data_IF_097888211502
#
_entry.id   IF_097888211502
#
_cell.length_a   1.000
_cell.length_b   1.000
_cell.length_c   1.000
_cell.angle_alpha   90.00
_cell.angle_beta   90.00
_cell.angle_gamma   90.00
#
_symmetry.space_group_name_H-M   'P 1'
#
loop_
_entity.id
_entity.type
_entity.pdbx_description
1 polymer ?
#
# COMPACT_ATOMS: atom_id res chain seq x y z
N UNK A 1 -10.93 20.16 -34.16
CA UNK A 1 -10.95 18.58 -32.81
C UNK A 1 -11.43 18.77 -31.76
N UNK A 2 -12.31 17.92 -31.53
CA UNK A 2 -12.80 18.55 -29.80
C UNK A 2 -12.05 16.77 -28.93
N UNK A 3 -10.75 17.25 -28.31
CA UNK A 3 -10.29 16.39 -27.94
C UNK A 3 -11.00 15.58 -26.21
N UNK A 4 -11.60 14.91 -26.18
CA UNK A 4 -11.84 14.33 -24.79
C UNK A 4 -10.63 14.09 -23.91
N UNK A 5 -10.31 14.78 -22.97
CA UNK A 5 -9.11 14.24 -21.89
C UNK A 5 -9.83 13.83 -21.12
N UNK A 6 -9.51 12.61 -21.36
CA UNK A 6 -9.89 11.55 -19.76
C UNK A 6 -9.74 11.63 -18.44
N UNK A 7 -10.18 12.33 -18.03
CA UNK A 7 -10.51 12.75 -16.25
C UNK A 7 -9.85 10.94 -15.52
N UNK A 8 -8.53 10.92 -15.95
CA UNK A 8 -7.73 10.21 -15.02
C UNK A 8 -7.69 10.75 -13.73
N UNK A 9 -8.43 11.00 -13.02
CA UNK A 9 -8.32 11.41 -11.67
C UNK A 9 -7.93 10.35 -10.97
N UNK A 10 -7.15 10.64 -10.00
CA UNK A 10 -6.69 10.48 -8.93
C UNK A 10 -5.45 10.32 -8.28
N UNK A 11 -5.22 11.96 -7.25
CA UNK A 11 -4.28 11.77 -6.09
C UNK A 11 -4.12 10.60 -5.60
N UNK A 12 -3.67 9.55 -6.10
CA UNK A 12 -3.26 8.37 -5.10
C UNK A 12 -2.21 8.69 -4.40
N UNK A 13 -2.55 9.36 -3.31
CA UNK A 13 -1.60 8.90 -1.90
C UNK A 13 -1.64 7.23 -1.88
N UNK A 14 -0.54 6.74 -2.15
CA UNK A 14 -0.01 5.93 -2.91
C UNK A 14 -0.58 4.41 -1.37
N UNK A 15 -1.85 4.25 -1.79
CA UNK A 15 -2.45 3.21 -1.18
C UNK A 15 -2.72 2.56 -2.61
N UNK A 16 -1.36 1.24 -2.13
CA UNK A 16 -1.35 0.07 -3.29
C UNK A 16 -1.73 -1.26 -2.27
N UNK A 17 -1.90 -2.50 -2.88
CA UNK A 17 -1.98 -3.52 -2.68
C UNK A 17 -0.74 -4.10 -3.00
N UNK A 18 0.52 -4.22 -1.72
CA UNK A 18 1.34 -4.60 -1.47
C UNK A 18 1.84 -6.46 -1.07
N UNK A 19 2.49 -6.83 -0.91
CA UNK A 19 2.78 -7.95 -0.53
C UNK A 19 3.61 -7.89 0.97
N UNK A 20 3.14 -8.57 1.93
CA UNK A 20 4.25 -8.09 3.49
C UNK A 20 5.06 -9.05 3.31
N UNK A 21 6.17 -8.17 3.96
CA UNK A 21 7.59 -9.32 3.98
C UNK A 21 7.26 -10.57 4.64
N UNK A 22 6.55 -10.27 6.23
CA UNK A 22 6.52 -11.06 6.86
C UNK A 22 5.45 -12.54 6.55
N UNK A 23 4.05 -12.40 5.81
CA UNK A 23 3.62 -13.51 5.47
C UNK A 23 2.93 -13.40 4.12
N UNK A 24 3.78 -12.34 3.45
CA UNK A 24 3.70 -12.56 2.47
C UNK A 24 1.98 -12.56 1.62
N UNK A 25 1.36 -12.19 2.68
CA UNK A 25 -0.18 -11.65 2.50
C UNK A 25 -0.57 -10.55 1.44
N UNK A 26 -1.38 -10.52 0.92
CA UNK A 26 -1.49 -9.34 -0.20
C UNK A 26 -2.46 -8.19 1.23
N UNK A 27 -1.71 -6.70 0.88
CA UNK A 27 -2.26 -5.81 1.75
C UNK A 27 -2.24 -4.52 1.49
N UNK A 28 -3.13 -4.04 1.58
CA UNK A 28 -3.37 -2.13 1.13
C UNK A 28 -2.28 -1.86 2.02
N UNK A 29 -1.10 -1.12 1.48
CA UNK A 29 -0.25 -0.30 1.90
C UNK A 29 -0.46 1.34 2.22
N UNK A 30 -0.92 1.97 3.09
CA UNK A 30 -1.22 3.06 3.19
C UNK A 30 -0.39 3.91 2.99
N UNK A 31 0.89 3.99 2.32
CA UNK A 31 2.14 4.63 2.19
C UNK A 31 2.88 3.96 1.35
N UNK A 32 3.71 4.59 0.57
CA UNK A 32 4.54 4.29 -0.62
C UNK A 32 5.75 3.37 -0.08
N UNK A 33 5.81 3.10 1.52
CA UNK A 33 6.88 2.72 2.27
C UNK A 33 6.55 1.40 3.27
N UNK A 34 5.03 1.52 3.27
CA UNK A 34 4.24 -0.02 4.39
C UNK A 34 4.43 -1.04 3.29
N UNK A 35 5.76 -1.70 3.99
CA UNK A 35 5.85 -3.36 3.17
C UNK A 35 5.30 -4.39 4.55
N UNK A 36 4.99 -3.95 5.44
CA UNK A 36 4.13 -4.75 6.61
C UNK A 36 3.10 -4.67 6.64
N UNK A 37 2.36 -5.73 6.68
CA UNK A 37 0.77 -5.56 7.01
C UNK A 37 0.26 -5.29 8.30
N UNK A 38 -1.21 -4.54 8.43
CA UNK A 38 -1.18 -3.99 9.80
C UNK A 38 -1.29 -5.47 11.12
N UNK A 39 -1.58 -6.73 10.46
CA UNK A 39 -1.62 -7.49 11.30
C UNK A 39 -0.17 -7.91 11.84
N UNK A 40 1.05 -8.03 10.96
CA UNK A 40 2.15 -7.82 11.05
C UNK A 40 2.93 -7.40 11.70
N UNK A 41 2.82 -5.78 11.20
CA UNK A 41 3.13 -4.60 12.35
C UNK A 41 2.68 -4.90 14.03
N UNK A 42 1.91 -4.73 13.70
CA UNK A 42 0.94 -5.16 15.77
C UNK A 42 1.69 -6.12 16.09
N UNK A 43 1.83 -7.35 15.71
CA UNK A 43 2.75 -7.97 16.34
C UNK A 43 3.95 -7.91 16.96
N UNK A 44 4.32 -8.06 17.92
CA UNK A 44 5.82 -8.03 18.89
C UNK A 44 7.06 -8.21 17.88
N UNK A 45 7.00 -9.47 17.34
CA UNK A 45 7.85 -9.61 16.01
C UNK A 45 8.68 -8.53 15.44
N UNK A 46 7.74 -7.61 14.76
CA UNK A 46 8.18 -6.52 14.34
C UNK A 46 8.60 -5.23 15.04
N UNK A 47 8.63 -4.96 15.90
CA UNK A 47 9.07 -3.96 17.15
C UNK A 47 9.97 -4.41 17.34
N UNK A 48 10.62 -5.52 17.74
CA UNK A 48 11.79 -6.07 18.55
C UNK A 48 13.13 -5.92 17.92
N UNK A 49 13.21 -5.17 16.69
CA UNK A 49 14.73 -4.93 16.08
C UNK A 49 15.32 -3.76 16.32
#
# INVERSE_FOLDING_TARGET
MAYKTDTQNENKTEARERRCLMCRERFESEWAGERICKRCRQTAAWRQG
#
